data_IF_046282470715
#
_entry.id   IF_046282470715
#
_cell.length_a   1.000
_cell.length_b   1.000
_cell.length_c   1.000
_cell.angle_alpha   90.00
_cell.angle_beta   90.00
_cell.angle_gamma   90.00
#
_symmetry.space_group_name_H-M   'P 1'
#
loop_
_entity.id
_entity.type
_entity.pdbx_description
1 polymer ?
#
# COMPACT_ATOMS: atom_id res chain seq x y z
N UNK A 1 0.21 -12.49 9.33
CA UNK A 1 0.40 -12.17 10.67
C UNK A 1 0.66 -10.91 11.48
N UNK A 2 -0.34 -10.23 11.54
CA UNK A 2 -0.38 -8.95 12.32
C UNK A 2 -0.66 -9.01 13.21
N UNK A 3 -0.32 -9.39 14.15
CA UNK A 3 -0.15 -9.25 15.44
C UNK A 3 1.01 -8.35 16.22
N UNK A 4 0.30 -7.61 16.74
CA UNK A 4 0.71 -6.45 17.50
C UNK A 4 1.39 -5.44 16.97
N UNK A 5 0.64 -4.28 16.26
CA UNK A 5 1.27 -2.80 15.91
C UNK A 5 0.49 -1.86 16.99
N UNK A 6 -1.06 -2.52 17.48
CA UNK A 6 -1.51 -1.46 18.23
C UNK A 6 -1.75 -2.09 19.73
N UNK A 7 -0.53 -2.12 20.68
CA UNK A 7 -0.24 -1.45 21.70
C UNK A 7 0.51 -1.06 22.33
N UNK A 8 0.56 0.76 22.46
CA UNK A 8 0.47 1.17 23.31
C UNK A 8 1.80 2.44 22.69
N UNK A 9 0.97 3.52 23.75
CA UNK A 9 2.11 4.40 24.83
C UNK A 9 1.54 5.39 24.63
N UNK A 10 1.23 6.36 25.68
CA UNK A 10 1.78 7.63 25.58
C UNK A 10 2.94 8.24 26.19
N UNK A 11 3.30 8.62 25.61
CA UNK A 11 5.23 9.68 26.15
C UNK A 11 6.12 8.95 26.38
N UNK A 12 7.06 8.78 24.85
CA UNK A 12 7.65 8.74 24.31
C UNK A 12 8.40 8.36 23.07
N UNK A 13 9.14 9.03 22.55
CA UNK A 13 9.79 8.94 20.67
C UNK A 13 10.41 7.74 21.49
N UNK A 14 9.95 6.81 21.83
CA UNK A 14 10.96 4.94 21.36
C UNK A 14 10.78 4.41 20.24
N UNK A 15 11.87 4.02 19.38
CA UNK A 15 12.17 3.30 18.38
C UNK A 15 11.68 1.83 18.86
N UNK A 16 10.45 1.21 19.04
CA UNK A 16 10.70 0.00 18.97
C UNK A 16 10.51 -0.56 17.89
N UNK A 17 12.13 -1.45 17.83
CA UNK A 17 12.45 -2.63 16.96
C UNK A 17 11.94 -3.57 17.57
N UNK A 18 10.85 -4.40 17.20
CA UNK A 18 10.13 -5.50 16.92
C UNK A 18 10.61 -6.54 16.79
N UNK A 19 11.49 -6.88 17.89
CA UNK A 19 11.99 -8.31 17.31
C UNK A 19 11.31 -9.50 16.35
N UNK A 20 11.62 -10.17 15.82
CA UNK A 20 10.77 -10.74 14.75
C UNK A 20 10.49 -12.10 15.87
N UNK A 21 9.50 -12.62 16.48
CA UNK A 21 9.37 -13.99 16.66
C UNK A 21 8.67 -14.84 15.91
N UNK A 22 8.63 -15.80 15.29
CA UNK A 22 8.02 -16.48 14.66
C UNK A 22 7.31 -17.82 15.32
N UNK A 23 5.68 -17.50 15.51
CA UNK A 23 5.00 -18.63 15.95
C UNK A 23 4.08 -18.71 14.85
N UNK A 24 3.82 -19.96 14.26
CA UNK A 24 3.00 -20.48 13.38
C UNK A 24 1.44 -20.19 13.70
N UNK A 25 0.99 -20.53 12.31
CA UNK A 25 -0.35 -21.04 12.28
C UNK A 25 -1.18 -19.71 11.66
N UNK A 26 -1.93 -20.03 10.45
CA UNK A 26 -2.77 -19.06 9.91
C UNK A 26 -1.95 -18.10 9.01
N UNK A 27 -1.53 -18.41 7.50
CA UNK A 27 -1.37 -17.57 6.32
C UNK A 27 -2.62 -17.96 5.60
N UNK A 28 -3.39 -16.52 5.66
CA UNK A 28 -4.36 -16.24 4.48
C UNK A 28 -3.46 -15.39 3.32
N UNK A 29 -3.75 -15.79 2.70
CA UNK A 29 -2.58 -15.55 1.03
C UNK A 29 -3.59 -14.28 0.88
N UNK A 30 -2.54 -13.41 -0.10
CA UNK A 30 -3.12 -12.33 -0.97
C UNK A 30 -3.52 -12.63 -2.36
N UNK A 31 -4.61 -12.37 -2.41
CA UNK A 31 -5.40 -12.41 -4.01
C UNK A 31 -5.10 -11.05 -4.70
N UNK A 32 -4.17 -10.89 -5.05
CA UNK A 32 -4.22 -9.42 -5.96
C UNK A 32 -4.71 -9.77 -7.35
N UNK A 33 -6.03 -9.55 -7.48
CA UNK A 33 -6.65 -9.86 -9.16
C UNK A 33 -6.93 -8.77 -9.63
N UNK A 34 -5.43 -8.77 -10.24
CA UNK A 34 -5.13 -7.52 -11.53
C UNK A 34 -6.39 -7.57 -12.97
N UNK A 35 -7.51 -7.78 -12.62
CA UNK A 35 -8.77 -7.62 -13.97
C UNK A 35 -7.84 -7.06 -15.18
N UNK A 36 -7.12 -7.10 -16.20
CA UNK A 36 -6.94 -6.97 -17.29
C UNK A 36 -8.12 -6.92 -18.16
N UNK A 37 -8.83 -6.05 -18.47
CA UNK A 37 -10.13 -5.92 -19.75
C UNK A 37 -9.51 -5.37 -20.79
N UNK A 38 -9.14 -6.55 -21.61
CA UNK A 38 -8.75 -6.72 -23.07
C UNK A 38 -10.23 -6.31 -23.83
N UNK A 39 -10.05 -5.08 -24.98
CA UNK A 39 -10.67 -5.47 -25.73
C UNK A 39 -10.18 -5.82 -26.98
N UNK A 40 -10.93 -6.88 -27.83
CA UNK A 40 -10.34 -7.94 -28.28
C UNK A 40 -10.31 -6.86 -30.23
N UNK A 41 -9.22 -6.81 -31.03
CA UNK A 41 -8.94 -6.74 -32.23
C UNK A 41 -9.25 -4.87 -32.32
N UNK A 42 -8.02 -4.44 -32.13
CA UNK A 42 -7.57 -2.99 -33.34
C UNK A 42 -6.54 -3.08 -33.09
N UNK A 43 -5.40 -2.75 -34.72
CA UNK A 43 -4.23 -2.38 -34.74
C UNK A 43 -3.25 -2.13 -33.08
N UNK A 44 -2.40 -2.77 -33.13
CA UNK A 44 -1.47 -2.68 -31.82
C UNK A 44 -0.94 -1.67 -30.91
N UNK A 45 -1.99 -0.65 -31.12
CA UNK A 45 -1.59 0.28 -30.42
C UNK A 45 -1.49 0.26 -28.62
N UNK A 46 -0.24 0.42 -27.95
CA UNK A 46 -0.01 -0.26 -26.58
C UNK A 46 -1.16 0.62 -26.06
N UNK A 47 -2.12 -0.37 -24.93
CA UNK A 47 -2.93 0.50 -23.88
C UNK A 47 -2.69 1.59 -23.40
N UNK A 48 -3.40 2.69 -23.15
CA UNK A 48 -2.75 3.41 -22.80
C UNK A 48 -3.34 4.03 -20.98
N UNK A 49 -4.61 2.76 -20.48
CA UNK A 49 -5.28 2.97 -19.26
C UNK A 49 -4.71 1.44 -18.93
N UNK A 50 -4.46 1.70 -17.17
CA UNK A 50 -4.57 0.33 -16.18
C UNK A 50 -5.67 0.93 -15.58
N UNK A 51 -5.99 -0.42 -14.80
CA UNK A 51 -6.78 -0.41 -13.75
C UNK A 51 -6.32 -1.34 -12.83
N UNK A 52 -6.23 -1.07 -11.38
CA UNK A 52 -6.01 -2.37 -10.68
C UNK A 52 -7.04 -1.98 -9.46
N UNK A 53 -6.69 -3.38 -8.53
CA UNK A 53 -7.80 -3.25 -7.08
C UNK A 53 -7.36 -4.20 -6.26
N UNK A 54 -7.63 -4.03 -4.79
CA UNK A 54 -6.83 -4.96 -4.03
C UNK A 54 -7.64 -5.05 -2.65
N UNK A 55 -7.21 -6.37 -2.33
CA UNK A 55 -7.87 -5.82 -0.77
C UNK A 55 -6.88 -6.95 -0.04
N UNK A 56 -7.00 -6.50 1.68
CA UNK A 56 -5.93 -7.08 2.56
C UNK A 56 -6.82 -7.05 3.84
N UNK A 57 -6.87 -8.04 4.60
CA UNK A 57 -7.04 -8.70 5.63
C UNK A 57 -6.41 -9.41 6.42
N UNK A 58 -6.74 -8.70 8.17
CA UNK A 58 -6.18 -9.43 9.01
C UNK A 58 -7.25 -9.61 10.19
N UNK A 59 -7.01 -9.87 11.33
CA UNK A 59 -7.70 -10.24 12.85
C UNK A 59 -8.53 -9.17 13.19
N UNK A 60 -7.72 -7.75 12.75
CA UNK A 60 -8.05 -6.86 13.11
C UNK A 60 -8.23 -5.51 12.84
N UNK A 61 -7.95 -6.46 10.90
CA UNK A 61 -7.96 -4.90 9.72
C UNK A 61 -8.41 -5.73 8.76
N UNK A 62 -9.00 -4.61 8.00
CA UNK A 62 -9.12 -4.74 6.65
C UNK A 62 -9.40 -3.65 5.84
N UNK A 63 -9.11 -3.82 4.13
CA UNK A 63 -8.82 -2.93 3.85
C UNK A 63 -9.12 -2.98 2.35
N UNK A 64 -10.16 -2.18 1.53
CA UNK A 64 -9.57 -2.52 -0.03
C UNK A 64 -9.36 -0.77 -0.97
N UNK A 65 -9.07 -1.46 -2.18
CA UNK A 65 -8.22 0.39 -2.64
C UNK A 65 -9.06 -0.30 -4.31
N UNK A 66 -9.32 0.70 -5.12
CA UNK A 66 -9.11 0.84 -5.90
C UNK A 66 -8.39 2.25 -7.15
N UNK A 67 -7.66 1.60 -8.44
CA UNK A 67 -6.76 3.26 -8.89
C UNK A 67 -6.78 2.28 -10.46
N UNK A 68 -6.80 3.78 -10.97
CA UNK A 68 -6.40 3.75 -12.23
C UNK A 68 -5.31 4.76 -12.71
N UNK A 69 -4.63 4.38 -13.98
CA UNK A 69 -3.45 4.89 -14.49
C UNK A 69 -4.08 5.11 -16.01
N UNK A 70 -3.52 6.14 -16.70
CA UNK A 70 -3.34 6.75 -17.87
C UNK A 70 -1.86 7.41 -18.50
N UNK A 71 -1.45 6.94 -19.46
CA UNK A 71 -0.40 7.20 -20.48
C UNK A 71 -0.46 8.23 -21.03
N UNK A 72 0.07 9.71 -20.85
CA UNK A 72 -0.64 10.81 -21.32
C UNK A 72 0.47 11.00 -22.81
N UNK A 73 -0.12 11.47 -23.99
CA UNK A 73 0.44 11.60 -25.31
C UNK A 73 0.24 10.37 -26.45
N UNK A 74 1.27 9.78 -27.11
CA UNK A 74 1.48 9.11 -27.97
C UNK A 74 1.72 7.91 -27.57
N UNK A 75 2.63 7.49 -26.50
CA UNK A 75 3.25 6.50 -25.82
C UNK A 75 2.25 5.70 -24.97
N UNK A 76 2.19 4.72 -25.22
CA UNK A 76 1.73 3.86 -24.32
C UNK A 76 2.58 3.57 -22.80
N UNK A 77 1.60 2.18 -22.07
CA UNK A 77 1.48 1.96 -20.74
C UNK A 77 3.38 1.46 -20.66
N UNK A 78 3.68 0.83 -21.84
CA UNK A 78 4.84 0.11 -21.58
C UNK A 78 6.06 0.79 -22.12
N UNK A 79 5.88 2.53 -22.81
CA UNK A 79 6.81 3.23 -23.30
C UNK A 79 7.44 4.58 -21.99
N UNK A 80 8.01 4.82 -22.29
CA UNK A 80 8.76 6.30 -21.82
C UNK A 80 7.66 7.26 -21.57
N UNK A 81 7.59 8.04 -20.90
CA UNK A 81 6.44 9.24 -20.98
C UNK A 81 5.32 9.38 -19.47
N UNK A 82 4.95 10.49 -19.75
CA UNK A 82 3.96 10.78 -19.00
C UNK A 82 2.36 10.21 -18.36
N UNK A 83 2.58 10.06 -17.49
CA UNK A 83 1.70 9.02 -16.59
C UNK A 83 0.58 10.07 -15.49
N UNK A 84 -0.87 9.69 -15.41
CA UNK A 84 -1.60 10.16 -14.66
C UNK A 84 -2.05 8.75 -13.49
N UNK A 85 -2.44 8.87 -12.32
CA UNK A 85 -2.29 8.26 -11.76
C UNK A 85 -4.25 8.65 -10.52
N UNK A 86 -4.94 7.74 -10.21
CA UNK A 86 -5.77 8.49 -9.49
C UNK A 86 -6.00 6.79 -8.38
N UNK A 87 -6.00 6.97 -6.92
CA UNK A 87 -5.64 5.97 -6.53
C UNK A 87 -7.06 6.44 -5.13
N UNK A 88 -8.58 5.51 -5.05
CA UNK A 88 -8.87 5.15 -3.77
C UNK A 88 -8.77 4.02 -2.81
N UNK A 89 -8.66 3.92 -1.40
CA UNK A 89 -8.81 2.89 -0.54
C UNK A 89 -9.69 3.21 0.64
N UNK A 90 -10.61 2.06 1.14
CA UNK A 90 -11.07 2.55 2.44
C UNK A 90 -10.47 1.45 3.31
N UNK A 91 -10.71 1.19 4.95
CA UNK A 91 -9.99 0.30 5.68
C UNK A 91 -11.08 0.60 7.00
N UNK A 92 -10.99 -0.94 7.25
CA UNK A 92 -11.14 -0.32 9.05
C UNK A 92 -10.39 -1.18 9.83
N UNK A 93 -9.87 -0.66 11.12
CA UNK A 93 -8.99 -1.30 12.07
C UNK A 93 -9.71 -1.32 13.04
N UNK A 94 -9.10 -2.24 14.29
CA UNK A 94 -9.40 -1.76 15.55
C UNK A 94 -8.21 -2.33 16.71
N UNK A 95 -7.89 -1.69 17.61
CA UNK A 95 -6.73 -1.70 18.39
C UNK A 95 -7.45 -1.35 19.88
N UNK A 96 -6.72 -2.06 20.79
CA UNK A 96 -6.95 -1.92 22.14
C UNK A 96 -6.03 -0.93 22.61
N UNK A 97 -6.51 -0.03 23.49
CA UNK A 97 -5.38 1.06 24.39
C UNK A 97 -6.26 1.23 25.58
N UNK A 98 -6.25 2.65 26.11
CA UNK A 98 -6.87 2.94 27.21
C UNK A 98 -7.30 4.52 27.12
N UNK A 99 -8.53 4.66 27.55
CA UNK A 99 -9.39 6.04 28.03
C UNK A 99 -9.04 6.42 29.70
N UNK A 100 -8.42 7.71 29.32
CA UNK A 100 -8.28 8.80 30.92
C UNK A 100 -9.72 8.89 31.38
N UNK A 101 -10.35 8.86 32.38
CA UNK A 101 -11.49 8.92 33.07
C UNK A 101 -10.81 9.35 34.31
N UNK A 102 -12.12 9.85 34.92
CA UNK A 102 -11.83 10.59 35.94
C UNK A 102 -11.92 9.65 37.19
N UNK A 103 -11.51 8.57 37.14
CA UNK A 103 -11.11 6.97 38.23
C UNK A 103 -9.73 7.05 37.61
N UNK A 104 -8.73 7.44 36.10
CA UNK A 104 -7.68 6.90 36.03
C UNK A 104 -8.13 6.19 34.43
N UNK A 105 -7.27 5.44 34.03
CA UNK A 105 -6.62 5.12 33.01
C UNK A 105 -7.68 3.47 33.19
N UNK A 106 -8.20 3.68 32.05
CA UNK A 106 -9.69 2.20 31.89
C UNK A 106 -9.06 1.75 30.39
N UNK A 107 -8.78 -0.04 30.49
CA UNK A 107 -8.45 -0.52 28.85
C UNK A 107 -9.65 0.06 27.84
N UNK A 108 -9.35 0.08 26.91
CA UNK A 108 -10.67 0.47 25.84
C UNK A 108 -10.25 -0.22 24.60
N UNK A 109 -11.15 -0.47 23.88
CA UNK A 109 -11.34 -1.02 22.93
C UNK A 109 -11.63 0.68 21.10
N UNK A 110 -11.28 0.85 20.74
CA UNK A 110 -10.64 1.53 19.45
C UNK A 110 -11.42 0.28 18.06
N UNK A 111 -12.40 1.44 17.59
CA UNK A 111 -12.84 0.96 16.35
C UNK A 111 -12.51 2.09 15.19
N UNK A 112 -11.61 2.02 14.38
CA UNK A 112 -11.31 3.13 13.11
C UNK A 112 -11.41 2.43 12.12
N UNK A 113 -11.91 3.85 11.34
CA UNK A 113 -12.55 3.85 9.88
C UNK A 113 -11.06 5.14 8.81
N UNK A 114 -10.27 4.36 7.85
CA UNK A 114 -9.99 5.32 6.80
C UNK A 114 -10.62 5.10 5.65
N UNK A 115 -10.64 6.55 5.05
CA UNK A 115 -10.54 6.46 4.05
C UNK A 115 -9.73 7.58 2.97
N UNK A 116 -9.10 7.20 1.88
CA UNK A 116 -7.88 7.52 1.46
C UNK A 116 -8.40 8.06 0.01
N UNK A 117 -7.69 9.01 -0.82
CA UNK A 117 -8.00 9.25 -1.66
C UNK A 117 -6.67 10.08 -2.82
N UNK A 118 -6.17 9.63 -3.45
CA UNK A 118 -4.75 10.42 -4.26
C UNK A 118 -5.29 10.29 -5.48
N UNK A 119 -4.13 11.96 -6.34
CA UNK A 119 -4.69 12.16 -7.71
C UNK A 119 -2.88 12.55 -7.43
N UNK A 120 -2.35 11.52 -8.82
CA UNK A 120 -0.78 12.17 -9.25
C UNK A 120 -0.91 12.07 -10.37
N UNK A 121 0.51 13.16 -10.76
CA UNK A 121 1.08 13.00 -12.47
C UNK A 121 2.44 12.81 -12.01
N UNK A 122 2.78 11.67 -13.06
CA UNK A 122 4.31 11.59 -13.06
C UNK A 122 5.10 10.89 -14.28
N UNK A 123 6.30 10.60 -14.25
CA UNK A 123 6.56 9.94 -15.23
C UNK A 123 7.36 9.06 -15.31
N UNK A 124 7.32 7.91 -16.75
CA UNK A 124 7.95 6.58 -16.78
C UNK A 124 9.00 6.72 -17.41
N UNK A 125 10.04 6.69 -17.39
CA UNK A 125 11.42 6.19 -17.47
C UNK A 125 11.81 4.41 -17.77
N UNK A 126 12.49 4.08 -18.85
CA UNK A 126 12.86 3.02 -19.67
C UNK A 126 14.59 2.83 -19.62
N UNK A 127 14.89 2.13 -19.19
CA UNK A 127 16.63 2.03 -19.41
C UNK A 127 16.66 0.45 -19.41
N UNK A 128 16.72 -0.19 -20.49
CA UNK A 128 16.66 -1.58 -20.99
C UNK A 128 15.75 -2.37 -20.74
N UNK A 129 15.74 -3.09 -19.04
CA UNK A 129 14.70 -4.11 -18.55
C UNK A 129 14.43 -3.44 -17.23
N UNK A 130 15.19 -2.12 -16.95
CA UNK A 130 14.15 -1.59 -16.15
C UNK A 130 13.68 -0.10 -15.92
N UNK A 131 12.26 -0.35 -15.65
CA UNK A 131 11.20 0.40 -15.61
C UNK A 131 11.09 1.21 -14.54
N UNK A 132 11.33 2.38 -14.20
CA UNK A 132 10.71 3.45 -13.18
C UNK A 132 10.16 4.35 -13.23
N UNK A 133 9.24 4.50 -12.35
CA UNK A 133 7.82 5.56 -12.69
C UNK A 133 8.12 6.76 -11.15
N UNK A 134 7.55 7.53 -11.46
CA UNK A 134 7.87 8.52 -10.01
C UNK A 134 6.96 9.72 -10.41
N UNK A 135 5.67 9.64 -9.29
CA UNK A 135 4.87 10.46 -9.26
C UNK A 135 4.65 11.53 -8.25
N UNK A 136 4.49 12.47 -8.17
CA UNK A 136 3.89 13.34 -7.28
C UNK A 136 2.15 14.43 -7.45
N UNK A 137 2.15 14.56 -6.41
CA UNK A 137 0.20 14.86 -6.50
C UNK A 137 -0.10 15.64 -5.10
N UNK A 138 -1.85 15.27 -4.95
CA UNK A 138 -2.66 15.83 -3.69
C UNK A 138 -2.60 14.07 -3.37
N UNK A 139 -2.78 14.37 -1.89
CA UNK A 139 -3.78 13.19 -1.22
C UNK A 139 -5.02 13.95 -0.56
N UNK A 140 -5.99 12.87 -0.01
CA UNK A 140 -6.90 13.17 1.09
C UNK A 140 -6.97 12.20 2.03
N UNK A 141 -6.82 12.41 2.88
CA UNK A 141 -7.46 11.14 4.34
C UNK A 141 -8.39 11.35 5.42
N UNK A 142 -9.08 10.41 5.37
CA UNK A 142 -10.51 10.81 6.50
C UNK A 142 -10.09 9.31 7.49
N UNK A 143 -9.51 9.70 8.69
CA UNK A 143 -9.26 8.57 9.86
C UNK A 143 -10.71 8.90 10.88
N UNK A 144 -11.86 7.88 11.24
CA UNK A 144 -12.43 8.40 12.01
C UNK A 144 -12.21 6.98 12.89
N UNK A 145 -12.08 7.77 14.84
CA UNK A 145 -12.04 6.48 15.18
C UNK A 145 -13.30 6.67 16.87
N UNK A 146 -13.67 5.45 16.71
CA UNK A 146 -14.41 5.53 17.66
C UNK A 146 -14.31 4.17 19.00
N UNK A 147 -14.52 4.62 20.47
CA UNK A 147 -14.66 6.08 20.70
C UNK A 147 -13.63 7.11 20.42
N UNK A 148 -13.61 8.21 20.34
CA UNK A 148 -11.99 9.36 20.14
C UNK A 148 -11.46 9.21 21.59
N UNK A 149 -9.99 8.74 20.15
CA UNK A 149 -8.90 8.67 21.41
C UNK A 149 -8.10 9.67 21.63
N UNK A 150 -7.62 10.07 22.28
CA UNK A 150 -7.75 11.65 22.30
C UNK A 150 -6.11 11.53 22.62
N UNK A 151 -5.68 10.32 22.74
CA UNK A 151 -3.56 10.19 22.52
C UNK A 151 -3.25 9.90 20.87
N UNK A 152 -4.31 10.16 20.02
CA UNK A 152 -3.76 9.13 18.76
C UNK A 152 -4.19 10.56 17.80
N UNK A 153 -2.69 11.18 17.17
CA UNK A 153 -2.82 12.30 16.24
C UNK A 153 -3.30 11.81 14.95
N UNK A 154 -3.54 10.75 14.59
CA UNK A 154 -4.38 10.33 13.33
C UNK A 154 -5.66 10.23 13.56
N UNK A 155 -6.41 11.37 13.50
CA UNK A 155 -7.49 11.72 13.25
C UNK A 155 -8.21 12.63 12.23
N UNK A 156 -9.21 12.55 12.25
CA UNK A 156 -10.23 13.84 11.08
C UNK A 156 -9.41 13.57 9.87
N UNK A 157 -9.78 14.96 9.29
CA UNK A 157 -9.58 14.91 7.81
C UNK A 157 -8.23 16.10 7.84
N UNK A 158 -7.53 15.24 6.58
CA UNK A 158 -6.05 15.90 6.17
C UNK A 158 -5.75 15.89 4.82
N UNK A 159 -5.31 17.17 4.32
CA UNK A 159 -5.00 17.14 2.57
C UNK A 159 -3.08 16.90 2.96
N UNK A 160 -2.78 16.51 1.72
CA UNK A 160 -1.54 16.56 1.92
C UNK A 160 -0.83 16.23 0.30
N UNK A 161 0.29 16.31 0.37
CA UNK A 161 1.31 16.35 -0.68
C UNK A 161 1.56 14.62 -0.69
N UNK A 162 1.66 13.86 -2.01
CA UNK A 162 2.21 12.36 -1.91
C UNK A 162 3.23 12.09 -3.06
N UNK A 163 4.10 11.67 -2.34
CA UNK A 163 5.13 11.35 -3.51
C UNK A 163 5.41 9.76 -3.53
N UNK A 164 5.61 8.92 -4.75
CA UNK A 164 5.29 7.57 -5.45
C UNK A 164 6.26 7.34 -5.93
N UNK A 165 6.85 6.07 -6.08
CA UNK A 165 8.47 5.33 -6.68
C UNK A 165 7.50 4.35 -7.04
N UNK A 166 7.44 4.21 -8.17
CA UNK A 166 7.33 2.08 -8.60
C UNK A 166 8.74 2.00 -9.18
N UNK A 167 9.44 0.88 -9.38
CA UNK A 167 10.35 0.15 -10.14
C UNK A 167 9.78 -1.17 -10.55
N UNK A 168 10.33 -1.56 -11.39
CA UNK A 168 10.22 -3.05 -12.10
C UNK A 168 11.62 -2.93 -12.96
N UNK A 169 12.34 -4.85 -12.89
CA UNK A 169 13.34 -4.81 -13.00
C UNK A 169 13.25 -6.56 -13.96
N UNK A 170 13.31 -6.65 -14.82
CA UNK A 170 13.17 -8.30 -15.40
C UNK A 170 14.83 -8.67 -15.22
N UNK A 171 15.20 -9.42 -13.74
CA UNK A 171 16.31 -9.73 -13.91
C UNK A 171 16.51 -10.95 -14.59
N UNK A 172 15.56 -12.04 -15.64
CA UNK A 172 15.78 -12.86 -16.49
C UNK A 172 14.64 -12.95 -17.27
N UNK A 173 14.31 -13.84 -18.09
CA UNK A 173 12.85 -14.06 -18.56
C UNK A 173 11.99 -14.59 -17.21
N UNK A 174 12.64 -15.00 -16.09
CA UNK A 174 11.82 -15.90 -15.29
C UNK A 174 11.78 -15.22 -13.87
N UNK A 175 12.79 -14.74 -13.63
CA UNK A 175 13.14 -13.73 -12.23
C UNK A 175 12.82 -12.10 -12.51
N UNK A 176 12.05 -11.81 -11.42
CA UNK A 176 11.78 -10.19 -11.69
C UNK A 176 12.00 -9.31 -10.18
N UNK A 177 12.34 -8.38 -10.09
CA UNK A 177 12.14 -7.21 -8.92
C UNK A 177 11.47 -5.96 -9.54
N UNK A 178 10.33 -5.95 -7.65
CA UNK A 178 9.85 -4.78 -8.14
C UNK A 178 9.81 -4.16 -6.69
N UNK A 179 10.38 -2.87 -6.64
CA UNK A 179 9.52 -1.97 -5.14
C UNK A 179 8.99 -0.77 -5.70
N UNK A 180 8.55 -0.85 -4.74
CA UNK A 180 7.56 0.46 -4.64
C UNK A 180 7.83 0.92 -3.45
N UNK A 181 7.26 2.53 -3.27
CA UNK A 181 7.82 2.98 -2.21
C UNK A 181 6.93 4.75 -2.19
N UNK A 182 5.95 5.35 -1.38
CA UNK A 182 5.33 6.27 -1.36
C UNK A 182 5.76 6.69 0.23
N UNK A 183 5.34 8.09 -0.30
CA UNK A 183 5.09 9.21 1.25
C UNK A 183 4.49 10.03 1.14
N UNK A 184 3.65 10.07 2.36
CA UNK A 184 2.46 11.18 2.16
C UNK A 184 2.53 12.04 3.32
N UNK A 185 2.28 13.51 3.03
CA UNK A 185 1.94 14.77 3.91
C UNK A 185 0.71 14.69 5.00
N UNK A 186 -0.03 13.81 4.38
CA UNK A 186 -1.11 13.70 5.08
C UNK A 186 -0.76 12.69 5.98
N UNK A 187 -0.92 12.84 7.51
CA UNK A 187 -0.45 12.00 8.83
C UNK A 187 0.91 11.22 8.56
N UNK A 188 1.88 11.79 7.66
CA UNK A 188 2.91 11.19 7.53
C UNK A 188 3.17 10.21 7.01
N UNK A 189 2.20 9.55 6.36
CA UNK A 189 1.91 8.03 6.14
C UNK A 189 3.00 7.87 4.89
N UNK A 190 3.75 6.51 5.01
CA UNK A 190 4.81 6.25 4.36
C UNK A 190 4.62 4.68 4.24
N UNK A 191 4.56 4.37 2.69
CA UNK A 191 4.62 2.93 2.12
C UNK A 191 6.19 2.55 1.81
N UNK A 192 7.13 1.16 1.86
CA UNK A 192 8.32 0.68 0.79
C UNK A 192 7.66 -0.81 0.76
N UNK A 193 7.53 -1.57 -0.32
CA UNK A 193 7.60 -3.23 -0.37
C UNK A 193 8.52 -3.14 -1.83
N UNK A 194 8.87 -4.17 -1.39
CA UNK A 194 9.71 -5.14 -2.13
C UNK A 194 9.16 -6.56 -2.88
N UNK A 195 9.96 -7.14 -3.83
CA UNK A 195 8.72 -8.27 -4.24
C UNK A 195 9.62 -8.63 -5.23
N UNK A 196 10.50 -10.04 -4.74
CA UNK A 196 10.97 -11.08 -5.73
C UNK A 196 9.92 -11.82 -6.63
N UNK A 197 9.60 -12.01 -7.49
CA UNK A 197 9.02 -12.95 -8.11
C UNK A 197 9.58 -13.96 -9.57
N UNK A 198 9.30 -15.44 -9.34
CA UNK A 198 9.28 -16.34 -10.11
C UNK A 198 8.26 -16.38 -11.27
N UNK A 199 8.49 -16.39 -12.38
CA UNK A 199 7.11 -16.72 -13.62
C UNK A 199 7.37 -18.02 -13.50
N UNK A 200 6.72 -19.03 -13.15
CA UNK A 200 6.63 -20.24 -13.30
C UNK A 200 6.10 -20.65 -14.76
N UNK A 201 4.78 -19.64 -15.31
CA UNK A 201 4.24 -19.61 -16.57
C UNK A 201 3.98 -18.22 -17.11
N UNK A 202 3.84 -18.03 -18.29
CA UNK A 202 3.53 -17.03 -19.02
C UNK A 202 2.29 -16.70 -18.36
N UNK A 203 1.32 -16.96 -17.22
CA UNK A 203 -0.22 -16.61 -17.07
C UNK A 203 -0.10 -16.67 -15.21
N UNK A 204 1.21 -17.54 -14.84
CA UNK A 204 1.33 -17.00 -13.21
C UNK A 204 3.03 -17.45 -12.97
N UNK A 205 3.05 -16.37 -11.66
CA UNK A 205 4.31 -16.47 -10.70
C UNK A 205 4.20 -16.37 -9.49
N UNK A 206 5.07 -16.31 -8.84
CA UNK A 206 4.65 -17.09 -7.13
C UNK A 206 6.38 -15.58 -6.98
N UNK A 207 6.48 -15.62 -5.45
CA UNK A 207 7.60 -14.97 -5.21
C UNK A 207 7.66 -14.56 -3.38
N UNK A 208 8.27 -14.08 -3.42
CA UNK A 208 8.46 -13.18 -1.67
C UNK A 208 8.19 -11.77 -1.99
N UNK A 209 7.72 -11.40 -0.91
CA UNK A 209 7.48 -9.78 -0.85
C UNK A 209 7.85 -9.37 0.82
N UNK A 210 8.51 -8.11 1.24
CA UNK A 210 8.89 -8.19 1.86
C UNK A 210 8.46 -6.12 2.08
N UNK A 211 8.26 -5.66 3.04
CA UNK A 211 8.30 -4.16 3.12
C UNK A 211 8.27 -3.37 4.63
N UNK A 212 8.04 -2.23 4.48
CA UNK A 212 7.69 -1.42 6.37
C UNK A 212 6.88 -0.21 5.53
N UNK A 213 5.81 0.28 6.57
CA UNK A 213 4.83 0.84 6.36
C UNK A 213 4.39 1.81 7.76
N UNK A 214 4.30 3.21 7.37
CA UNK A 214 3.63 3.56 9.08
C UNK A 214 3.25 4.72 8.86
N UNK A 215 3.03 5.87 10.00
CA UNK A 215 2.70 6.99 10.07
C UNK A 215 2.69 7.68 11.17
N UNK A 216 2.25 9.06 11.79
CA UNK A 216 3.07 9.55 12.99
C UNK A 216 2.84 8.53 14.05
N UNK A 217 1.61 7.64 14.42
CA UNK A 217 1.43 6.67 15.20
C UNK A 217 2.28 5.24 15.20
N UNK A 218 2.60 5.29 14.03
CA UNK A 218 3.03 3.40 14.46
C UNK A 218 4.21 3.36 12.72
N UNK A 219 5.03 2.25 13.26
CA UNK A 219 5.95 1.58 11.84
C UNK A 219 5.33 0.25 12.48
N UNK A 220 5.21 -0.25 11.13
CA UNK A 220 5.18 -1.72 11.05
C UNK A 220 6.15 -2.40 9.55
N UNK A 221 6.60 -3.51 9.84
CA UNK A 221 7.02 -4.44 9.05
C UNK A 221 6.03 -5.80 8.27
N UNK A 222 6.41 -5.91 7.03
CA UNK A 222 5.60 -6.89 6.57
C UNK A 222 6.63 -7.96 5.82
N UNK A 223 6.62 -8.95 5.67
CA UNK A 223 6.99 -10.31 4.90
C UNK A 223 6.03 -11.12 5.28
N UNK A 224 6.26 -11.83 3.38
CA UNK A 224 5.46 -12.87 2.88
C UNK A 224 5.63 -13.07 1.78
N UNK A 225 4.41 -14.50 1.51
CA UNK A 225 4.88 -15.14 0.24
C UNK A 225 3.33 -14.48 -0.65
N UNK A 226 3.71 -14.14 -2.81
CA UNK A 226 2.48 -13.58 -3.52
C UNK A 226 2.46 -14.41 -4.24
N UNK A 227 1.32 -14.49 -4.80
CA UNK A 227 1.01 -15.48 -6.29
C UNK A 227 0.14 -13.85 -7.53
N UNK A 228 0.75 -14.06 -8.62
CA UNK A 228 0.51 -13.28 -9.45
C UNK A 228 -0.12 -14.29 -10.41
N UNK A 229 -1.25 -13.21 -10.78
CA UNK A 229 -2.04 -13.74 -12.51
C UNK A 229 -1.76 -12.73 -13.45
N UNK A 230 -1.31 -13.14 -14.64
CA UNK A 230 -0.87 -12.02 -15.83
C UNK A 230 -1.82 -12.29 -16.36
#
# INVERSE_FOLDING_TARGET
>A
MWRRVFAMWGHSKKRISAGLRLSGAGGLSFLCLCLFGGSALAEFESPKSEYFTGFEASDNYASGYVGAGYALGKAGLYEPGFRLRAVGAYGRYRYDGALLTDHGYVPATFDGEDAFLAALAGYQFRTGRLITKLFAGIEAEDQHIVPHDPNNSVQGSALGLRLQQETWLDISPRFYLSADASYGTAFHEYCALSRLGFRATHRFALGLEGGALGNEEYDAGRAGGFLRLN
#
